data_IF_932101459644
#
_entry.id   IF_932101459644
#
_cell.length_a   1.000
_cell.length_b   1.000
_cell.length_c   1.000
_cell.angle_alpha   90.00
_cell.angle_beta   90.00
_cell.angle_gamma   90.00
#
_symmetry.space_group_name_H-M   'P 1'
#
loop_
_entity.id
_entity.type
_entity.pdbx_description
1 polymer ?
#
# COMPACT_ATOMS: atom_id res chain seq x y z
N UNK A 1 -5.48 -7.26 10.34
CA UNK A 1 -6.46 -6.04 10.00
C UNK A 1 -6.64 -6.47 8.54
N UNK A 2 -7.91 -5.63 7.99
CA UNK A 2 -8.00 -6.08 6.53
C UNK A 2 -8.68 -4.42 6.04
N UNK A 3 -8.95 -3.80 6.58
CA UNK A 3 -9.56 -2.49 6.92
C UNK A 3 -9.47 -1.68 5.45
N UNK A 4 -7.69 -2.12 5.19
CA UNK A 4 -7.15 -0.86 3.73
C UNK A 4 -7.88 -1.79 2.40
N UNK A 5 -7.93 -2.99 1.87
CA UNK A 5 -8.43 -3.86 1.17
C UNK A 5 -10.17 -3.75 1.15
N UNK A 6 -10.40 -3.49 2.33
CA UNK A 6 -12.33 -3.21 2.76
C UNK A 6 -12.34 -1.60 2.08
N UNK A 7 -11.22 -0.96 2.41
CA UNK A 7 -11.54 0.40 1.97
C UNK A 7 -11.30 1.07 0.66
N UNK A 8 -10.48 -0.16 -0.14
CA UNK A 8 -10.37 0.04 -1.90
C UNK A 8 -11.46 -0.60 -2.09
N UNK A 9 -11.58 -1.59 -1.96
CA UNK A 9 -13.25 -1.93 -2.43
C UNK A 9 -13.72 -1.17 -2.74
N UNK A 10 -14.39 -0.44 -1.08
CA UNK A 10 -15.45 0.62 -0.94
C UNK A 10 -15.30 1.68 -2.02
N UNK A 11 -14.18 2.02 -1.95
CA UNK A 11 -13.73 2.91 -2.99
C UNK A 11 -13.72 2.96 -4.56
N UNK A 12 -14.10 2.02 -5.01
CA UNK A 12 -14.53 1.45 -6.31
C UNK A 12 -13.10 0.52 -7.18
N UNK A 13 -11.94 0.42 -6.10
CA UNK A 13 -11.00 -0.45 -6.59
C UNK A 13 -12.04 -2.01 -7.25
N UNK A 14 -11.36 -2.26 -7.91
CA UNK A 14 -12.04 -3.71 -8.86
C UNK A 14 -11.11 -4.80 -7.81
N UNK A 15 -11.18 -6.32 -7.65
CA UNK A 15 -10.55 -7.31 -6.72
C UNK A 15 -9.35 -7.53 -7.39
N UNK A 16 -9.45 -7.10 -8.95
CA UNK A 16 -8.26 -7.51 -9.50
C UNK A 16 -7.23 -6.64 -9.38
N UNK A 17 -7.37 -5.20 -9.41
CA UNK A 17 -6.62 -4.16 -8.87
C UNK A 17 -6.08 -4.47 -7.71
N UNK A 18 -7.15 -4.75 -6.49
CA UNK A 18 -6.74 -4.87 -4.97
C UNK A 18 -5.53 -6.06 -5.15
N UNK A 19 -5.84 -7.22 -5.42
CA UNK A 19 -4.86 -7.94 -5.69
C UNK A 19 -3.18 -8.36 -6.70
N UNK A 20 -3.49 -7.27 -7.42
CA UNK A 20 -2.60 -6.56 -8.48
C UNK A 20 -1.20 -5.84 -7.95
N UNK A 21 -2.07 -5.49 -6.30
CA UNK A 21 -1.05 -4.41 -5.95
C UNK A 21 0.58 -5.37 -4.85
N UNK A 22 -0.03 -6.59 -5.11
CA UNK A 22 1.34 -7.12 -4.46
C UNK A 22 2.26 -7.72 -5.21
N UNK A 23 2.20 -7.01 -6.80
CA UNK A 23 2.69 -7.76 -8.02
C UNK A 23 2.90 -6.28 -8.60
N UNK A 24 2.62 -4.90 -8.03
CA UNK A 24 2.02 -3.98 -9.45
C UNK A 24 3.27 -3.27 -10.12
N UNK A 25 4.86 -3.89 -9.94
CA UNK A 25 6.02 -3.11 -10.45
C UNK A 25 5.82 -4.23 -12.28
N UNK A 26 5.09 -5.39 -12.44
CA UNK A 26 4.77 -6.16 -13.05
C UNK A 26 3.24 -6.07 -14.04
N UNK A 27 2.18 -5.38 -12.95
CA UNK A 27 1.24 -5.35 -13.49
C UNK A 27 0.73 -4.27 -14.40
N UNK A 28 -0.13 -4.61 -15.73
CA UNK A 28 -0.74 -3.63 -16.29
C UNK A 28 -1.88 -2.09 -15.89
N UNK A 29 -2.14 -2.88 -14.96
CA UNK A 29 -3.30 -2.21 -14.37
C UNK A 29 -2.81 -0.69 -14.09
N UNK A 30 -1.83 -0.59 -13.27
CA UNK A 30 -1.28 0.66 -12.62
C UNK A 30 -0.30 1.61 -13.60
N UNK A 31 -0.95 2.91 -13.67
CA UNK A 31 0.05 4.11 -14.14
C UNK A 31 1.20 4.13 -13.62
N UNK A 32 1.95 4.94 -14.56
CA UNK A 32 3.59 4.90 -13.83
C UNK A 32 3.52 6.09 -12.54
N UNK A 33 2.98 7.26 -12.46
CA UNK A 33 2.37 7.60 -11.08
C UNK A 33 2.00 7.04 -9.69
N UNK A 34 1.28 5.82 -10.11
CA UNK A 34 0.24 5.36 -9.19
C UNK A 34 1.58 4.19 -8.89
N UNK A 35 2.51 3.46 -10.00
CA UNK A 35 3.51 2.90 -9.30
C UNK A 35 4.50 3.37 -8.45
N UNK A 36 5.25 4.36 -8.76
CA UNK A 36 5.75 5.26 -7.76
C UNK A 36 5.65 5.77 -6.84
N UNK A 37 4.10 5.90 -6.05
CA UNK A 37 3.42 6.01 -5.21
C UNK A 37 3.65 4.67 -4.32
N UNK A 38 3.63 3.42 -4.93
CA UNK A 38 3.77 2.17 -4.00
C UNK A 38 5.19 1.89 -3.78
N UNK A 39 5.88 2.59 -4.93
CA UNK A 39 7.56 2.14 -4.24
C UNK A 39 7.71 2.79 -2.98
N UNK A 40 6.93 4.21 -3.02
CA UNK A 40 7.52 4.79 -1.30
C UNK A 40 6.28 4.27 -0.55
N UNK A 41 5.45 3.65 -0.69
CA UNK A 41 4.97 2.75 0.24
C UNK A 41 5.97 1.78 0.85
N UNK A 42 6.53 1.20 0.35
CA UNK A 42 7.11 -0.07 0.35
C UNK A 42 8.39 0.39 0.98
N UNK A 43 9.18 1.47 0.48
CA UNK A 43 10.25 2.11 0.70
C UNK A 43 10.49 2.77 2.36
N UNK A 44 8.79 3.36 3.02
CA UNK A 44 9.10 3.56 3.61
C UNK A 44 8.88 3.02 5.20
N UNK A 45 8.16 1.74 4.87
CA UNK A 45 7.82 0.26 5.41
C UNK A 45 9.29 -0.56 5.75
N UNK A 46 9.51 -0.69 5.24
CA UNK A 46 11.22 -1.70 5.56
C UNK A 46 11.70 -0.60 6.89
N UNK A 47 12.37 -1.71 7.29
CA UNK A 47 13.39 -1.05 8.29
C UNK A 47 15.15 -1.82 8.29
N UNK A 48 15.89 -1.06 8.31
CA UNK A 48 15.72 0.64 8.20
C UNK A 48 15.11 1.02 6.74
N UNK A 49 14.50 2.61 7.25
CA UNK A 49 13.67 3.10 5.43
C UNK A 49 14.81 3.05 4.63
N UNK A 50 13.78 2.88 3.45
CA UNK A 50 15.13 3.04 1.96
C UNK A 50 14.57 3.93 1.48
N UNK A 51 13.75 5.09 1.25
CA UNK A 51 13.52 6.37 0.66
C UNK A 51 14.96 6.90 -0.05
N UNK A 52 15.11 6.95 -0.99
CA UNK A 52 16.55 7.42 -2.11
C UNK A 52 15.82 8.38 -2.39
N UNK A 53 17.11 9.66 -2.34
CA UNK A 53 16.60 10.51 -3.24
C UNK A 53 16.43 10.59 -4.76
N UNK A 54 16.74 9.50 -5.48
CA UNK A 54 16.39 9.17 -6.85
C UNK A 54 14.89 8.90 -7.04
N UNK A 55 14.29 7.96 -5.63
CA UNK A 55 13.10 8.17 -5.68
C UNK A 55 12.08 8.94 -5.12
N UNK A 56 13.00 9.94 -4.16
CA UNK A 56 11.85 11.37 -4.03
C UNK A 56 12.38 12.42 -5.17
N UNK A 57 12.62 12.16 -6.43
CA UNK A 57 13.02 13.09 -7.88
C UNK A 57 11.85 12.49 -8.34
N UNK A 58 11.91 11.01 -8.85
CA UNK A 58 10.81 10.20 -9.47
C UNK A 58 9.09 10.84 -9.11
N UNK A 59 9.38 11.01 -7.54
CA UNK A 59 7.91 11.44 -7.13
C UNK A 59 7.70 12.73 -7.49
N UNK A 60 8.59 13.52 -7.49
CA UNK A 60 8.22 15.04 -7.71
C UNK A 60 8.15 15.52 -9.38
N UNK A 61 8.18 14.11 -9.69
CA UNK A 61 7.84 14.53 -11.77
C UNK A 61 6.33 14.21 -11.70
N UNK A 62 5.83 13.63 -11.09
CA UNK A 62 4.49 13.26 -10.96
C UNK A 62 3.29 13.40 -9.93
N UNK A 63 4.02 14.29 -8.53
CA UNK A 63 3.39 14.68 -7.51
C UNK A 63 3.95 16.04 -6.93
N UNK A 64 2.69 16.83 -6.89
CA UNK A 64 2.93 17.92 -6.06
C UNK A 64 3.40 17.67 -4.99
N UNK A 65 4.44 18.49 -3.87
CA UNK A 65 4.96 18.46 -2.83
C UNK A 65 3.83 18.24 -1.25
N UNK A 66 2.48 18.59 -1.54
CA UNK A 66 0.91 18.49 -0.79
C UNK A 66 1.16 17.15 -0.65
N UNK A 67 0.65 16.43 -2.15
CA UNK A 67 0.44 15.43 -2.37
C UNK A 67 1.39 13.90 -1.94
N UNK A 68 2.68 14.59 -2.05
CA UNK A 68 3.60 13.96 -1.40
C UNK A 68 3.50 13.58 0.53
N UNK A 69 3.15 14.78 0.90
CA UNK A 69 3.13 15.04 2.57
C UNK A 69 1.71 14.70 2.88
N UNK A 70 0.77 14.31 1.96
CA UNK A 70 -0.54 13.30 2.48
C UNK A 70 -0.28 12.07 2.21
N UNK A 71 0.57 11.09 1.46
CA UNK A 71 0.97 10.17 0.94
C UNK A 71 1.98 9.79 2.19
N UNK A 72 3.14 10.29 2.66
CA UNK A 72 3.69 10.19 3.64
C UNK A 72 3.03 9.90 4.72
N UNK A 73 1.83 10.93 5.08
CA UNK A 73 1.57 10.60 6.09
C UNK A 73 0.61 9.57 6.48
N UNK A 74 0.08 9.12 5.59
CA UNK A 74 -1.07 8.37 5.12
C UNK A 74 -0.15 6.57 5.64
N UNK A 75 1.13 6.39 4.74
CA UNK A 75 1.72 5.30 4.88
C UNK A 75 2.34 5.68 6.63
N UNK A 76 2.97 6.57 7.08
CA UNK A 76 3.28 6.48 8.40
C UNK A 76 2.01 6.04 9.24
N UNK A 77 1.18 6.35 9.45
CA UNK A 77 -0.03 5.78 10.32
C UNK A 77 -0.34 4.24 9.94
N UNK A 78 -0.51 3.83 8.78
CA UNK A 78 -0.27 2.27 8.25
C UNK A 78 0.96 1.60 9.07
N UNK A 79 2.35 2.31 8.84
CA UNK A 79 3.19 1.47 9.49
C UNK A 79 2.81 1.40 10.92
N UNK A 80 2.49 2.37 12.14
CA UNK A 80 2.53 2.52 13.01
C UNK A 80 0.86 1.67 13.65
N UNK A 81 -0.13 1.59 13.07
CA UNK A 81 -1.15 0.38 12.86
C UNK A 81 -0.81 -0.91 12.73
N UNK A 82 0.05 -0.96 11.53
CA UNK A 82 0.87 -2.69 11.53
C UNK A 82 1.32 -3.15 12.72
N UNK A 83 1.84 -1.97 13.23
CA UNK A 83 3.01 -2.38 14.46
C UNK A 83 2.33 -2.84 15.77
N UNK A 84 1.54 -1.79 15.95
CA UNK A 84 0.58 -1.62 17.23
C UNK A 84 0.01 -3.19 17.53
N UNK A 85 -0.66 -3.52 15.73
CA UNK A 85 -1.66 -4.51 15.88
C UNK A 85 -0.74 -5.73 15.44
N UNK A 86 0.05 -5.69 15.90
CA UNK A 86 0.92 -7.06 15.64
C UNK A 86 1.44 -7.06 17.32
N UNK A 87 2.02 -6.16 18.13
CA UNK A 87 1.57 -6.15 19.30
C UNK A 87 0.77 -6.72 20.36
N UNK A 88 -0.28 -6.45 19.91
CA UNK A 88 -1.74 -7.04 20.18
C UNK A 88 -2.24 -8.21 19.77
N UNK A 89 -1.82 -8.70 18.75
CA UNK A 89 -2.08 -9.32 17.75
C UNK A 89 -3.86 -9.67 17.60
N UNK A 90 -3.63 -8.49 17.19
CA UNK A 90 -5.37 -7.92 16.05
C UNK A 90 -4.85 -8.75 14.91
N UNK A 91 -6.28 -9.77 15.07
CA UNK A 91 -6.35 -10.19 13.55
C UNK A 91 -7.58 -9.47 12.62
N UNK A 92 -7.56 -9.90 10.94
CA UNK A 92 -8.75 -10.06 10.74
C UNK A 92 -10.02 -9.66 10.76
N UNK A 93 -10.81 -8.60 10.35
CA UNK A 93 -12.19 -8.41 11.26
C UNK A 93 -13.34 -8.50 9.92
N UNK A 94 -12.82 -9.12 8.94
CA UNK A 94 -13.91 -10.03 7.65
C UNK A 94 -14.51 -9.07 7.24
N UNK A 95 -14.04 -7.24 7.18
CA UNK A 95 -14.50 -6.29 6.13
C UNK A 95 -14.05 -6.41 5.52
N UNK A 96 -12.99 -7.00 4.34
CA UNK A 96 -13.23 -7.77 3.36
C UNK A 96 -12.94 -9.37 3.10
N UNK A 97 -14.27 -9.67 2.81
CA UNK A 97 -14.66 -10.67 3.12
C UNK A 97 -13.55 -12.03 1.97
N UNK A 98 -12.41 -11.39 0.94
CA UNK A 98 -12.12 -11.89 0.22
C UNK A 98 -10.31 -12.48 0.59
N UNK A 99 -10.07 -11.71 1.90
CA UNK A 99 -9.06 -12.24 2.13
C UNK A 99 -8.22 -13.12 2.37
N UNK A 100 -8.71 -14.27 2.39
CA UNK A 100 -8.33 -15.46 2.31
C UNK A 100 -7.89 -16.22 0.85
N UNK A 101 -8.61 -15.83 -0.07
CA UNK A 101 -8.46 -15.89 -1.39
C UNK A 101 -7.04 -15.50 -2.00
N UNK A 102 -7.54 -14.11 -1.49
CA UNK A 102 -6.14 -13.13 -1.70
C UNK A 102 -4.94 -13.19 -1.45
N UNK A 103 -4.66 -13.77 -0.24
CA UNK A 103 -3.57 -14.07 0.56
C UNK A 103 -2.92 -15.73 -0.13
N UNK A 104 -3.83 -16.23 -0.59
CA UNK A 104 -3.35 -17.61 -1.00
C UNK A 104 -2.98 -17.27 -2.33
N UNK A 105 -4.01 -16.85 -3.18
CA UNK A 105 -3.23 -16.57 -4.73
C UNK A 105 -2.29 -15.51 -4.77
N UNK A 106 -1.70 -14.89 -3.86
CA UNK A 106 -0.19 -14.72 -3.45
C UNK A 106 0.66 -15.20 -3.19
N UNK A 107 0.58 -16.26 -1.91
CA UNK A 107 1.36 -17.24 -1.70
C UNK A 107 1.86 -16.42 -0.34
N UNK A 108 1.10 -16.21 0.53
CA UNK A 108 1.09 -15.49 1.93
C UNK A 108 0.83 -16.17 2.86
#
# INVERSE_FOLDING_TARGET
MDINASGASKGGASEERIAAVLDFRRSNLFSDAERVAFELAEAMTVTPQAVTDDLYARLREVYSEEQMVEMAAVIALENFRSRFNRCFGVEPNGFYGKLGELLESAGL
#
